data_IF_135459600347
#
_entry.id   IF_135459600347
#
_cell.length_a   1.000
_cell.length_b   1.000
_cell.length_c   1.000
_cell.angle_alpha   90.00
_cell.angle_beta   90.00
_cell.angle_gamma   90.00
#
_symmetry.space_group_name_H-M   'P 1'
#
loop_
_entity.id
_entity.type
_entity.pdbx_description
1 polymer ?
#
# COMPACT_ATOMS: atom_id res chain seq x y z
N UNK A 1 -7.49 3.14 -16.95
CA UNK A 1 -6.91 1.87 -18.13
C UNK A 1 -6.73 0.50 -17.60
N UNK A 2 -6.31 -0.02 -16.59
CA UNK A 2 -6.41 -1.37 -16.28
C UNK A 2 -7.39 -2.23 -15.60
N UNK A 3 -8.07 -1.31 -14.06
CA UNK A 3 -9.44 -0.93 -13.85
C UNK A 3 -10.57 -1.71 -14.86
N UNK A 4 -10.44 -1.42 -15.80
CA UNK A 4 -11.73 -1.78 -16.90
C UNK A 4 -11.31 -3.07 -17.83
N UNK A 5 -10.12 -3.84 -17.31
CA UNK A 5 -8.81 -5.01 -17.64
C UNK A 5 -9.14 -5.82 -16.76
N UNK A 6 -10.21 -5.48 -15.74
CA UNK A 6 -10.04 -6.53 -14.44
C UNK A 6 -8.26 -6.86 -13.70
N UNK A 7 -7.49 -5.92 -14.22
CA UNK A 7 -6.52 -6.20 -13.98
C UNK A 7 -5.73 -5.28 -12.67
N UNK A 8 -5.49 -5.69 -11.20
CA UNK A 8 -5.37 -5.40 -10.25
C UNK A 8 -3.99 -4.52 -10.51
N UNK A 9 -3.88 -3.26 -10.13
CA UNK A 9 -2.54 -2.21 -9.92
C UNK A 9 -1.92 -2.27 -8.79
N UNK A 10 -0.67 -2.16 -9.05
CA UNK A 10 -0.27 -1.74 -7.58
C UNK A 10 0.85 -0.79 -7.52
N UNK A 11 0.90 0.35 -6.96
CA UNK A 11 2.16 1.51 -6.74
C UNK A 11 2.94 1.53 -6.32
N UNK A 12 4.14 1.48 -6.86
CA UNK A 12 5.72 1.31 -5.99
C UNK A 12 6.18 2.29 -6.30
N UNK A 13 6.74 2.71 -5.07
CA UNK A 13 7.52 3.81 -4.38
C UNK A 13 6.96 4.97 -4.10
N UNK A 14 5.98 4.85 -3.42
CA UNK A 14 5.23 5.56 -2.55
C UNK A 14 5.81 6.54 -1.42
N UNK A 15 6.87 7.48 -1.61
CA UNK A 15 7.55 7.89 -0.45
C UNK A 15 6.62 9.16 0.41
N UNK A 16 5.39 9.64 0.11
CA UNK A 16 4.74 10.50 0.60
C UNK A 16 2.92 10.42 0.73
N UNK A 17 2.76 10.75 1.94
CA UNK A 17 0.70 11.22 2.33
C UNK A 17 0.56 11.42 1.14
N UNK A 18 1.04 12.64 0.30
CA UNK A 18 0.12 12.96 -0.55
C UNK A 18 0.21 12.44 -2.01
N UNK A 19 0.99 11.54 -2.35
CA UNK A 19 1.70 10.63 -3.53
C UNK A 19 -0.15 9.78 -3.01
N UNK A 20 0.01 8.89 -1.82
CA UNK A 20 -0.77 8.54 -1.17
C UNK A 20 -2.44 8.44 -1.81
N UNK A 21 -2.70 9.69 -0.78
CA UNK A 21 -4.05 10.01 -1.35
C UNK A 21 -4.21 10.14 -2.82
N UNK A 22 -3.46 10.73 -3.70
CA UNK A 22 -3.38 11.17 -4.98
C UNK A 22 -3.73 9.79 -5.43
N UNK A 23 -3.37 8.55 -5.54
CA UNK A 23 -3.45 7.67 -6.05
C UNK A 23 -4.87 6.90 -5.49
N UNK A 24 -4.76 7.47 -4.28
CA UNK A 24 -6.43 6.80 -3.77
C UNK A 24 -7.62 7.49 -4.36
N UNK A 25 -7.42 8.74 -4.83
CA UNK A 25 -8.23 9.43 -5.62
C UNK A 25 -8.43 9.22 -7.00
N UNK A 26 -7.39 8.25 -7.54
CA UNK A 26 -7.58 7.90 -9.02
C UNK A 26 -8.02 6.35 -8.85
N UNK A 27 -8.28 5.64 -7.81
CA UNK A 27 -8.50 4.31 -7.76
C UNK A 27 -7.51 3.43 -7.83
N UNK A 28 -6.07 3.63 -7.20
CA UNK A 28 -5.45 2.72 -7.02
C UNK A 28 -5.72 2.21 -5.68
N UNK A 29 -6.27 0.59 -5.46
CA UNK A 29 -6.54 0.48 -4.10
C UNK A 29 -5.40 -0.67 -3.98
N UNK A 30 -3.63 -0.92 -4.52
CA UNK A 30 -3.08 -1.24 -3.57
C UNK A 30 -1.41 -0.37 -3.90
N UNK A 31 -0.68 -0.55 -2.91
CA UNK A 31 0.47 0.34 -3.01
C UNK A 31 1.74 -0.18 -2.04
N UNK A 32 2.64 0.43 -2.71
CA UNK A 32 4.05 0.25 -1.73
C UNK A 32 4.90 1.48 -1.43
N UNK A 33 4.39 1.86 -0.31
CA UNK A 33 5.87 3.20 0.07
C UNK A 33 6.03 2.98 1.35
N UNK A 34 6.66 3.98 1.75
CA UNK A 34 7.29 4.63 3.09
C UNK A 34 6.12 4.90 4.20
N UNK A 35 5.32 5.36 3.35
CA UNK A 35 3.47 5.80 4.32
C UNK A 35 3.37 5.12 4.66
N UNK A 36 3.08 3.58 3.95
CA UNK A 36 3.11 2.22 4.52
C UNK A 36 3.82 1.82 5.60
N UNK A 37 4.79 1.29 5.36
CA UNK A 37 5.91 0.66 5.88
C UNK A 37 7.18 0.88 5.36
N UNK A 38 8.30 0.54 6.25
CA UNK A 38 9.44 0.44 5.87
C UNK A 38 9.96 -0.74 5.59
N UNK A 39 11.05 -1.24 4.22
CA UNK A 39 11.26 -2.44 5.05
C UNK A 39 11.57 -3.17 6.30
N UNK A 40 10.58 -4.62 6.79
CA UNK A 40 10.81 -4.86 7.71
C UNK A 40 11.81 -6.35 7.63
N UNK A 41 12.57 -6.31 8.41
CA UNK A 41 13.38 -7.93 9.05
C UNK A 41 12.25 -8.89 8.81
N UNK A 42 12.33 -9.99 8.43
CA UNK A 42 11.72 -11.53 8.31
C UNK A 42 11.36 -11.51 9.74
N UNK A 43 12.40 -11.46 11.40
CA UNK A 43 11.73 -11.52 12.44
C UNK A 43 11.00 -10.62 13.08
N UNK A 44 10.56 -9.65 12.14
CA UNK A 44 10.05 -8.74 12.93
C UNK A 44 8.25 -8.91 11.90
N UNK A 45 8.17 -9.28 10.88
CA UNK A 45 6.57 -9.31 9.94
C UNK A 45 5.54 -9.66 11.18
N UNK A 46 5.79 -10.95 11.82
CA UNK A 46 4.80 -11.73 12.40
C UNK A 46 4.24 -10.37 13.62
N UNK A 47 4.83 -9.81 14.01
CA UNK A 47 4.41 -8.35 14.82
C UNK A 47 3.82 -7.54 14.21
N UNK A 48 4.24 -7.00 13.03
CA UNK A 48 3.71 -6.21 12.24
C UNK A 48 2.40 -6.61 11.57
N UNK A 49 2.40 -7.99 11.27
CA UNK A 49 0.58 -8.96 10.38
C UNK A 49 0.16 -8.52 11.45
N UNK A 50 0.01 -7.84 12.73
CA UNK A 50 -1.11 -8.30 13.88
C UNK A 50 -2.36 -7.29 13.50
N UNK A 51 -3.63 -7.58 13.88
CA UNK A 51 -4.22 -6.75 13.72
C UNK A 51 -4.48 -5.63 13.43
N UNK A 52 -3.67 -5.23 14.20
CA UNK A 52 -3.51 -3.08 14.55
C UNK A 52 -2.97 -2.79 13.02
N UNK A 53 -2.32 -3.59 12.27
CA UNK A 53 -2.04 -3.11 10.84
C UNK A 53 -2.40 -3.73 9.77
N UNK A 54 -3.45 -4.35 10.46
CA UNK A 54 -4.29 -5.59 9.04
C UNK A 54 -5.28 -4.75 7.86
N UNK A 55 -5.74 -3.43 8.64
CA UNK A 55 -6.48 -2.58 8.15
C UNK A 55 -5.85 -1.03 7.50
N UNK A 56 -4.87 -1.45 7.10
CA UNK A 56 -4.19 -0.46 6.18
C UNK A 56 -4.98 -0.02 5.06
N UNK A 57 -6.39 0.45 5.09
CA UNK A 57 -6.68 0.62 3.59
C UNK A 57 -5.97 1.65 3.00
N UNK A 58 -5.81 1.63 1.85
CA UNK A 58 -5.98 2.66 0.71
C UNK A 58 -7.28 3.88 0.88
#
# INVERSE_FOLDING_TARGET
MANNLGIQVMAEGVETKSQLNFLRQYGCDVAKGYPISRPIPAVQLEQWLKPQHAEIPL
#
